data_IF_292067147980
#
_entry.id   IF_292067147980
#
_cell.length_a   1.000
_cell.length_b   1.000
_cell.length_c   1.000
_cell.angle_alpha   90.00
_cell.angle_beta   90.00
_cell.angle_gamma   90.00
#
_symmetry.space_group_name_H-M   'P 1'
#
loop_
_entity.id
_entity.type
_entity.pdbx_description
1 polymer ?
#
# COMPACT_ATOMS: atom_id res chain seq x y z
N UNK A 1 9.76 -3.92 -3.68
CA UNK A 1 9.41 -5.26 -3.71
C UNK A 1 11.01 -5.61 -3.25
N UNK A 2 12.04 -5.35 -4.41
CA UNK A 2 13.40 -5.92 -3.99
C UNK A 2 13.93 -5.09 -2.86
N UNK A 3 13.85 -4.50 -1.94
CA UNK A 3 14.46 -4.29 -0.99
C UNK A 3 13.40 -4.57 0.60
N UNK A 4 12.11 -4.41 0.69
CA UNK A 4 10.97 -4.91 1.98
C UNK A 4 10.57 -6.33 0.90
N UNK A 5 10.32 -6.82 0.15
CA UNK A 5 9.41 -7.73 -0.12
C UNK A 5 8.37 -7.69 0.10
N UNK A 6 7.06 -6.88 0.03
CA UNK A 6 5.59 -6.58 0.96
C UNK A 6 5.03 -7.74 0.15
N UNK A 7 3.96 -7.89 1.28
CA UNK A 7 2.98 -9.04 0.82
C UNK A 7 1.67 -7.85 0.29
N UNK A 8 1.35 -6.53 0.49
CA UNK A 8 0.84 -5.90 0.18
C UNK A 8 1.62 -4.55 -0.01
N UNK A 9 0.91 -3.51 -0.90
CA UNK A 9 1.00 -1.85 -1.42
C UNK A 9 0.14 -1.31 -1.06
N UNK A 10 -0.59 -0.38 0.20
CA UNK A 10 -1.17 0.19 -0.39
C UNK A 10 -0.84 1.78 -0.95
N UNK A 11 -1.44 2.16 -1.89
CA UNK A 11 -1.34 3.66 -2.31
C UNK A 11 -2.25 4.59 -1.12
N UNK A 12 -1.62 5.71 -0.50
CA UNK A 12 -2.23 6.13 0.05
C UNK A 12 -2.37 8.08 -0.72
N UNK A 13 -3.18 9.01 -0.05
CA UNK A 13 -3.26 10.31 -0.21
C UNK A 13 -4.03 10.34 -1.25
N UNK A 14 -4.88 11.57 -2.15
CA UNK A 14 -5.31 12.02 -3.19
C UNK A 14 -5.33 11.15 -4.22
N UNK A 15 -4.15 10.60 -4.30
CA UNK A 15 -3.72 10.07 -5.90
C UNK A 15 -4.23 8.42 -5.51
N UNK A 16 -4.52 8.02 -4.51
CA UNK A 16 -4.91 6.78 -3.90
C UNK A 16 -6.61 6.59 -4.68
N UNK A 17 -6.88 7.74 -4.94
CA UNK A 17 -8.90 7.81 -5.79
C UNK A 17 -8.45 7.70 -7.36
N UNK A 18 -7.64 7.87 -8.06
CA UNK A 18 -7.23 7.47 -9.41
C UNK A 18 -7.24 5.60 -9.87
N UNK A 19 -8.05 5.76 -10.00
CA UNK A 19 -8.74 4.19 -10.29
C UNK A 19 -7.53 3.64 -11.28
N UNK A 20 -7.24 4.02 -12.40
CA UNK A 20 -6.53 4.13 -13.47
C UNK A 20 -5.14 3.50 -13.24
N UNK A 21 -4.17 4.29 -11.66
CA UNK A 21 -3.17 3.61 -10.96
C UNK A 21 -3.52 2.05 -10.97
N UNK A 22 -4.36 1.57 -10.15
CA UNK A 22 -4.71 0.36 -9.99
C UNK A 22 -4.34 -0.81 -11.39
N UNK A 23 -4.83 -0.12 -12.37
CA UNK A 23 -4.46 -0.91 -13.92
C UNK A 23 -3.81 -0.86 -14.54
N UNK A 24 -2.52 0.69 -14.55
CA UNK A 24 -1.61 0.64 -15.42
C UNK A 24 -0.10 0.18 -14.49
N UNK A 25 -0.41 0.53 -12.99
CA UNK A 25 0.92 0.78 -12.13
C UNK A 25 1.53 -0.92 -11.53
N UNK A 26 0.64 -1.75 -11.93
CA UNK A 26 1.23 -3.22 -11.59
C UNK A 26 2.15 -3.46 -12.99
N UNK A 27 1.49 -3.45 -14.09
CA UNK A 27 2.57 -4.02 -15.29
C UNK A 27 3.70 -3.07 -15.81
N UNK A 28 3.47 -1.58 -15.28
CA UNK A 28 5.13 -0.47 -15.14
C UNK A 28 5.59 -1.12 -14.33
N UNK A 29 5.29 -1.72 -13.35
CA UNK A 29 6.53 -1.65 -11.48
C UNK A 29 7.09 -3.32 -12.30
N UNK A 30 6.58 -4.09 -13.21
CA UNK A 30 7.26 -5.36 -13.87
C UNK A 30 8.57 -5.24 -13.97
N UNK A 31 8.41 -4.37 -15.09
CA UNK A 31 10.19 -3.92 -15.86
C UNK A 31 11.08 -4.04 -14.74
N UNK A 32 10.76 -3.51 -13.38
CA UNK A 32 11.80 -2.72 -12.73
C UNK A 32 12.27 -3.90 -11.54
N UNK A 33 11.36 -4.90 -11.46
CA UNK A 33 11.32 -5.83 -10.01
C UNK A 33 12.41 -7.06 -10.70
N UNK A 34 13.18 -7.10 -9.79
CA UNK A 34 14.40 -7.86 -10.21
C UNK A 34 13.84 -9.62 -9.76
N UNK A 35 14.27 -9.95 -11.10
CA UNK A 35 12.88 -11.33 -11.66
C UNK A 35 11.89 -11.54 -11.96
N UNK A 36 11.49 -10.21 -12.59
CA UNK A 36 10.24 -9.91 -13.75
C UNK A 36 8.95 -10.53 -12.85
N UNK A 37 8.59 -11.40 -11.95
CA UNK A 37 7.12 -11.33 -11.27
C UNK A 37 7.22 -9.90 -10.40
N UNK A 38 6.10 -9.17 -10.60
CA UNK A 38 5.87 -8.44 -9.44
C UNK A 38 4.23 -9.24 -8.98
N UNK A 39 4.10 -10.02 -8.17
CA UNK A 39 2.96 -10.27 -7.74
C UNK A 39 2.64 -9.76 -7.06
N UNK A 40 3.26 -8.73 -5.84
CA UNK A 40 2.95 -7.75 -4.61
C UNK A 40 1.69 -7.16 -5.16
N UNK A 41 0.43 -7.37 -4.64
CA UNK A 41 -0.97 -6.28 -4.96
C UNK A 41 -1.06 -5.01 -4.74
N UNK A 42 -1.44 -4.32 -5.38
CA UNK A 42 -1.06 -2.32 -5.08
C UNK A 42 -2.84 -2.77 -4.64
N UNK A 43 -3.53 -1.71 -3.36
CA UNK A 43 -4.21 -1.59 -3.38
C UNK A 43 -4.73 0.33 -2.94
N UNK A 44 -5.84 0.52 -2.88
CA UNK A 44 -6.41 1.51 -2.46
C UNK A 44 -6.45 1.50 -0.90
N UNK A 45 -6.23 2.60 -0.11
CA UNK A 45 -6.83 2.79 1.26
C UNK A 45 -7.68 3.25 1.39
N UNK A 46 -8.37 2.47 2.51
CA UNK A 46 -9.88 2.42 3.10
C UNK A 46 -10.19 3.02 3.79
N UNK A 47 -9.03 3.97 4.23
CA UNK A 47 -9.29 4.96 5.50
C UNK A 47 -9.27 5.93 5.25
N UNK A 48 -9.02 6.81 4.27
CA UNK A 48 -8.82 7.90 3.58
C UNK A 48 -8.22 8.78 5.24
N UNK A 49 -9.02 10.02 4.71
CA UNK A 49 -8.53 10.78 5.94
C UNK A 49 -8.26 10.44 7.53
N UNK A 50 -8.87 9.67 7.74
CA UNK A 50 -8.56 8.91 9.18
C UNK A 50 -8.01 8.01 9.57
N UNK A 51 -7.00 7.65 8.44
CA UNK A 51 -6.44 6.90 8.56
C UNK A 51 -4.81 7.63 9.74
N UNK A 52 -4.50 8.53 9.86
CA UNK A 52 -3.66 9.09 10.21
C UNK A 52 -4.14 9.24 11.63
N UNK A 53 -5.44 9.01 12.33
CA UNK A 53 -5.55 9.34 13.62
C UNK A 53 -6.38 8.15 13.89
N UNK A 54 -6.60 6.64 13.25
CA UNK A 54 -6.57 5.24 13.64
C UNK A 54 -5.23 4.56 13.47
N UNK A 55 -4.00 5.03 12.75
CA UNK A 55 -2.93 4.69 12.90
C UNK A 55 -1.98 5.39 14.40
N UNK A 56 -2.43 6.45 14.34
CA UNK A 56 -1.89 6.81 15.94
C UNK A 56 -2.53 6.32 16.91
N UNK A 57 -3.46 6.08 17.38
CA UNK A 57 -4.44 5.32 17.83
C UNK A 57 -4.15 3.48 18.03
N UNK A 58 -3.19 2.74 16.79
CA UNK A 58 -2.80 1.81 17.12
C UNK A 58 -1.32 1.17 17.07
N UNK A 59 -0.61 2.99 17.39
CA UNK A 59 0.81 2.47 17.80
C UNK A 59 1.19 2.43 19.01
N UNK A 60 0.23 2.87 20.43
CA UNK A 60 0.29 1.96 21.27
C UNK A 60 -0.59 0.56 21.28
N UNK A 61 -0.08 -0.18 21.57
CA UNK A 61 -1.05 -1.52 21.95
C UNK A 61 -1.29 -1.25 23.63
N UNK A 62 -2.95 -1.68 23.40
CA UNK A 62 -3.81 -0.99 24.83
C UNK A 62 -2.83 -1.93 25.71
N UNK A 63 -2.00 -1.31 26.35
CA UNK A 63 -1.76 -2.48 28.00
C UNK A 63 -2.63 -2.51 28.76
N UNK A 64 -3.46 -3.93 28.14
CA UNK A 64 -4.80 -4.18 29.38
C UNK A 64 -4.23 -3.92 30.85
N UNK A 65 -4.84 -3.38 31.70
CA UNK A 65 -5.46 -3.36 33.20
C UNK A 65 -6.59 -5.33 32.96
#
# INVERSE_FOLDING_TARGET
>A
MNILDPDVIVLGGGMSNVERLYQMVPDLVKQWVFGGECETPIRKAMHGDSSGVRGAAWLWPLQGT
#
